data_IF_389937999277
#
_entry.id   IF_389937999277
#
_cell.length_a   1.000
_cell.length_b   1.000
_cell.length_c   1.000
_cell.angle_alpha   90.00
_cell.angle_beta   90.00
_cell.angle_gamma   90.00
#
_symmetry.space_group_name_H-M   'P 1'
#
loop_
_entity.id
_entity.type
_entity.pdbx_description
1 polymer ?
#
# COMPACT_ATOMS: atom_id res chain seq x y z
N UNK A 1 -22.54 -20.36 9.31
CA UNK A 1 -23.17 -20.76 7.73
C UNK A 1 -22.56 -20.07 7.03
N UNK A 2 -22.24 -17.83 7.24
CA UNK A 2 -21.47 -16.95 6.10
C UNK A 2 -20.54 -18.17 5.62
N UNK A 3 -19.06 -18.29 6.15
CA UNK A 3 -18.13 -19.06 5.98
C UNK A 3 -18.42 -20.14 5.08
N UNK A 4 -19.38 -21.00 5.51
CA UNK A 4 -19.74 -22.30 4.68
C UNK A 4 -20.30 -22.26 3.33
N UNK A 5 -21.30 -21.14 3.29
CA UNK A 5 -21.70 -20.65 2.00
C UNK A 5 -20.88 -19.63 1.05
N UNK A 6 -20.02 -19.15 1.89
CA UNK A 6 -18.55 -18.29 0.97
C UNK A 6 -17.75 -19.42 0.22
N UNK A 7 -17.39 -20.71 1.22
CA UNK A 7 -16.60 -21.44 0.55
C UNK A 7 -17.51 -22.81 -0.23
N UNK A 8 -18.79 -22.47 -0.78
CA UNK A 8 -19.60 -23.36 -1.54
C UNK A 8 -19.45 -22.46 -3.08
N UNK A 9 -19.42 -21.04 -2.54
CA UNK A 9 -19.47 -20.19 -3.97
C UNK A 9 -18.29 -20.19 -4.60
N UNK A 10 -17.04 -20.18 -3.80
CA UNK A 10 -15.50 -19.88 -4.45
C UNK A 10 -15.37 -21.07 -5.40
N UNK A 11 -16.33 -22.62 -5.00
CA UNK A 11 -15.96 -23.81 -5.49
C UNK A 11 -17.20 -23.77 -6.86
N UNK A 12 -17.47 -22.77 -6.99
CA UNK A 12 -18.71 -22.08 -8.54
C UNK A 12 -19.92 -23.43 -8.03
N UNK A 13 -20.22 -23.43 -6.65
CA UNK A 13 -21.70 -24.37 -6.51
C UNK A 13 -23.19 -23.31 -6.75
N UNK A 14 -23.68 -23.62 -7.21
CA UNK A 14 -25.03 -23.14 -7.58
C UNK A 14 -25.45 -22.38 -6.12
N UNK A 15 -26.53 -21.24 -5.84
CA UNK A 15 -27.29 -21.23 -4.59
C UNK A 15 -28.07 -22.70 -3.73
N UNK A 16 -28.90 -23.42 -4.77
CA UNK A 16 -29.04 -24.51 -3.73
C UNK A 16 -27.96 -25.62 -3.25
N UNK A 17 -26.96 -25.72 -4.23
CA UNK A 17 -25.73 -26.63 -4.00
C UNK A 17 -24.78 -25.81 -2.84
N UNK A 18 -25.24 -24.70 -2.52
CA UNK A 18 -24.30 -23.69 -1.35
C UNK A 18 -25.01 -23.96 0.05
N UNK A 19 -26.55 -24.13 0.00
CA UNK A 19 -27.15 -24.84 0.86
C UNK A 19 -26.92 -26.05 1.50
N UNK A 20 -27.06 -27.06 0.20
CA UNK A 20 -26.48 -28.30 0.93
C UNK A 20 -25.03 -28.80 1.67
N UNK A 21 -23.71 -27.79 0.63
CA UNK A 21 -22.73 -27.66 1.59
C UNK A 21 -22.79 -26.86 2.52
N UNK A 22 -23.49 -26.16 2.92
CA UNK A 22 -23.88 -25.19 4.21
C UNK A 22 -24.02 -25.94 5.46
N UNK A 23 -24.85 -26.94 4.81
CA UNK A 23 -25.84 -27.83 5.88
C UNK A 23 -24.72 -29.40 6.29
N UNK A 24 -23.91 -29.73 5.27
CA UNK A 24 -22.86 -30.44 5.74
C UNK A 24 -21.87 -29.91 6.49
N UNK A 25 -21.21 -28.76 6.50
CA UNK A 25 -20.25 -27.79 7.06
C UNK A 25 -21.09 -27.93 8.53
N UNK A 26 -21.99 -27.23 8.27
CA UNK A 26 -22.52 -27.04 9.92
C UNK A 26 -23.06 -28.28 10.65
N UNK A 27 -23.29 -29.48 10.14
CA UNK A 27 -23.84 -30.83 10.70
C UNK A 27 -21.69 -31.27 11.19
N UNK A 28 -21.02 -30.84 10.66
CA UNK A 28 -19.76 -31.52 10.96
C UNK A 28 -19.13 -30.66 11.85
N UNK A 29 -19.17 -29.42 12.10
CA UNK A 29 -18.44 -28.20 13.24
C UNK A 29 -19.56 -28.54 14.47
N UNK A 30 -20.75 -28.77 14.33
CA UNK A 30 -21.88 -28.61 15.57
C UNK A 30 -21.91 -30.06 15.92
N UNK A 31 -21.16 -31.12 15.26
CA UNK A 31 -21.11 -32.65 15.99
C UNK A 31 -20.52 -32.25 17.44
N UNK A 32 -21.83 -32.54 18.71
CA UNK A 32 -21.30 -32.37 19.74
C UNK A 32 -21.21 -31.13 20.63
N UNK A 33 -21.47 -30.36 20.02
CA UNK A 33 -21.84 -28.56 20.03
C UNK A 33 -22.98 -28.78 21.55
N UNK A 34 -22.73 -28.06 22.55
CA UNK A 34 -23.84 -27.71 23.23
C UNK A 34 -25.03 -26.89 22.80
N UNK A 35 -26.06 -26.73 22.67
CA UNK A 35 -27.04 -25.71 22.70
C UNK A 35 -27.10 -24.45 23.53
N UNK A 36 -26.83 -23.70 23.16
CA UNK A 36 -26.33 -22.16 24.13
C UNK A 36 -27.98 -21.46 24.38
N UNK A 37 -28.59 -21.23 23.34
CA UNK A 37 -29.81 -20.65 23.23
C UNK A 37 -30.92 -21.20 22.08
N UNK A 38 -31.63 -21.62 22.22
CA UNK A 38 -33.02 -22.04 21.50
C UNK A 38 -33.66 -20.98 20.84
N UNK A 39 -34.14 -19.26 21.45
CA UNK A 39 -34.49 -17.99 21.39
C UNK A 39 -34.31 -18.06 19.93
N UNK A 40 -33.15 -18.04 19.56
CA UNK A 40 -32.74 -17.75 17.70
C UNK A 40 -32.94 -18.85 17.00
N UNK A 41 -33.81 -19.68 16.87
CA UNK A 41 -34.31 -20.63 16.84
C UNK A 41 -35.36 -20.54 15.59
N UNK A 42 -35.77 -20.13 14.74
CA UNK A 42 -37.04 -19.90 13.97
C UNK A 42 -38.09 -21.01 14.77
N UNK A 43 -39.40 -20.49 14.16
CA UNK A 43 -40.95 -21.39 14.15
C UNK A 43 -40.79 -22.89 14.12
N UNK A 44 -41.16 -23.53 15.11
CA UNK A 44 -40.76 -25.07 14.44
C UNK A 44 -41.63 -25.76 13.40
N UNK A 45 -40.84 -26.47 12.70
CA UNK A 45 -42.01 -26.87 11.66
C UNK A 45 -42.55 -28.03 12.06
N UNK A 46 -44.16 -28.24 11.55
CA UNK A 46 -44.96 -29.40 11.88
C UNK A 46 -44.96 -30.28 11.45
N UNK A 47 -44.47 -31.11 11.96
CA UNK A 47 -44.31 -32.71 11.00
C UNK A 47 -45.54 -33.68 12.02
N UNK A 48 -46.17 -34.07 11.01
CA UNK A 48 -47.18 -35.67 11.49
C UNK A 48 -46.14 -36.67 12.09
N UNK A 49 -46.78 -36.70 13.77
CA UNK A 49 -45.68 -38.15 14.45
C UNK A 49 -46.04 -39.58 13.96
N UNK A 50 -47.13 -39.70 13.30
CA UNK A 50 -47.15 -41.19 12.42
C UNK A 50 -46.77 -42.00 11.86
N UNK A 51 -45.78 -41.18 11.02
CA UNK A 51 -44.54 -41.50 10.22
C UNK A 51 -43.36 -42.05 10.76
N UNK A 52 -42.88 -41.78 11.76
CA UNK A 52 -41.86 -42.17 12.56
C UNK A 52 -41.77 -43.26 13.17
N UNK A 53 -40.89 -44.38 13.26
CA UNK A 53 -41.22 -46.02 14.15
C UNK A 53 -40.90 -45.42 15.84
N UNK A 54 -40.19 -44.73 16.17
CA UNK A 54 -40.07 -44.26 17.54
C UNK A 54 -39.99 -42.23 17.51
N UNK A 55 -40.27 -41.74 18.66
CA UNK A 55 -40.52 -40.70 19.07
C UNK A 55 -38.50 -39.53 18.99
N UNK A 56 -37.48 -40.94 18.84
CA UNK A 56 -36.12 -39.97 18.58
C UNK A 56 -36.37 -40.42 17.11
N UNK A 57 -36.88 -41.01 16.17
CA UNK A 57 -37.07 -40.66 14.88
C UNK A 57 -37.76 -39.89 14.44
N UNK A 58 -38.50 -39.36 15.01
CA UNK A 58 -39.53 -38.61 14.57
C UNK A 58 -38.57 -36.64 15.11
N UNK A 59 -38.30 -36.90 16.29
CA UNK A 59 -37.09 -35.71 16.69
C UNK A 59 -36.09 -35.45 16.06
N UNK A 60 -35.42 -36.64 15.69
CA UNK A 60 -34.09 -36.37 14.85
C UNK A 60 -35.14 -35.52 12.77
N UNK A 61 -35.98 -36.53 12.88
CA UNK A 61 -36.35 -35.91 11.30
C UNK A 61 -36.93 -34.22 11.55
N UNK A 62 -37.70 -33.70 12.67
CA UNK A 62 -38.39 -32.47 13.01
C UNK A 62 -36.75 -31.43 12.91
N UNK A 63 -35.97 -31.88 13.92
CA UNK A 63 -34.04 -31.48 13.57
C UNK A 63 -34.17 -31.40 12.27
N UNK A 64 -33.73 -32.04 11.73
CA UNK A 64 -33.23 -31.97 9.88
C UNK A 64 -34.20 -30.84 9.06
N UNK A 65 -35.37 -31.07 9.39
CA UNK A 65 -36.14 -30.26 8.08
C UNK A 65 -36.00 -28.64 9.28
N UNK A 66 -35.87 -28.98 10.25
CA UNK A 66 -35.70 -27.21 11.01
C UNK A 66 -34.41 -26.54 10.73
N UNK A 67 -33.34 -27.61 10.35
CA UNK A 67 -31.78 -27.25 9.73
C UNK A 67 -32.10 -26.55 8.24
N UNK A 68 -32.57 -27.47 7.63
CA UNK A 68 -33.23 -27.00 6.19
C UNK A 68 -33.07 -25.76 5.55
N UNK A 69 -34.36 -25.35 6.62
CA UNK A 69 -35.08 -24.26 6.54
C UNK A 69 -34.43 -23.12 7.28
N UNK A 70 -33.67 -23.18 8.00
CA UNK A 70 -32.85 -22.48 8.39
C UNK A 70 -31.66 -22.01 7.93
N UNK A 71 -31.37 -22.81 7.46
CA UNK A 71 -29.81 -22.82 6.71
C UNK A 71 -30.46 -22.36 4.75
N UNK A 72 -31.67 -22.77 4.78
CA UNK A 72 -31.91 -22.02 3.57
C UNK A 72 -32.39 -20.45 3.70
N UNK A 73 -32.99 -20.07 4.53
CA UNK A 73 -33.46 -18.97 5.05
C UNK A 73 -32.29 -18.06 5.24
N UNK A 74 -31.38 -18.51 5.66
CA UNK A 74 -29.60 -17.40 5.83
C UNK A 74 -28.83 -17.65 4.32
N UNK A 75 -28.96 -18.60 3.75
CA UNK A 75 -28.48 -19.02 2.61
C UNK A 75 -29.28 -17.72 1.55
N UNK A 76 -30.65 -17.52 1.32
CA UNK A 76 -31.74 -16.81 0.65
C UNK A 76 -30.95 -15.82 1.16
N UNK A 77 -30.92 -15.26 2.48
CA UNK A 77 -30.67 -13.45 2.89
C UNK A 77 -29.19 -13.33 2.49
N UNK A 78 -28.04 -14.08 2.43
CA UNK A 78 -27.12 -13.80 1.60
C UNK A 78 -26.90 -14.00 0.36
N UNK A 79 -27.80 -14.67 -0.58
CA UNK A 79 -27.81 -14.63 -2.31
C UNK A 79 -28.25 -12.98 -2.13
N UNK A 80 -29.83 -12.90 -1.50
CA UNK A 80 -30.30 -11.68 -1.66
C UNK A 80 -29.28 -9.91 -1.51
N UNK A 81 -28.36 -10.41 -0.42
CA UNK A 81 -27.26 -9.44 0.12
C UNK A 81 -25.98 -9.22 -0.64
N UNK A 82 -25.59 -10.38 -1.44
CA UNK A 82 -24.34 -10.96 -1.89
C UNK A 82 -24.25 -11.00 -3.53
N UNK A 83 -25.78 -11.53 -4.09
CA UNK A 83 -25.85 -12.00 -5.28
C UNK A 83 -26.05 -10.56 -5.84
N UNK A 84 -25.49 -9.89 -7.11
CA UNK A 84 -25.72 -8.20 -7.40
C UNK A 84 -26.88 -8.89 -8.75
N UNK A 85 -28.01 -8.29 -8.26
CA UNK A 85 -29.41 -8.42 -9.58
C UNK A 85 -28.28 -8.23 -10.64
N UNK A 86 -28.87 -9.48 -11.60
CA UNK A 86 -28.37 -9.74 -12.63
C UNK A 86 -29.29 -8.61 -13.32
N UNK A 87 -29.04 -7.64 -13.72
CA UNK A 87 -29.49 -6.42 -14.25
C UNK A 87 -28.24 -5.18 -14.60
N UNK A 88 -28.34 -5.33 -15.49
CA UNK A 88 -27.52 -3.94 -15.48
C UNK A 88 -25.76 -3.93 -15.87
N UNK A 89 -25.13 -3.36 -17.21
CA UNK A 89 -23.39 -3.35 -16.55
C UNK A 89 -23.16 -2.95 -15.55
N UNK A 90 -22.32 -3.66 -14.74
CA UNK A 90 -22.11 -2.90 -13.32
C UNK A 90 -21.10 -1.71 -13.54
N UNK A 91 -21.59 -0.86 -13.30
CA UNK A 91 -20.35 0.56 -13.60
C UNK A 91 -19.38 -0.30 -12.28
N UNK A 92 -18.19 -0.22 -12.87
CA UNK A 92 -16.81 0.02 -11.99
C UNK A 92 -16.84 1.13 -11.83
N UNK A 93 -15.94 1.66 -10.60
CA UNK A 93 -15.31 2.33 -9.92
C UNK A 93 -13.54 1.62 -9.81
N UNK A 94 -12.98 2.84 -9.45
CA UNK A 94 -11.74 2.54 -8.95
C UNK A 94 -11.97 2.96 -7.27
N UNK A 95 -11.22 2.44 -6.83
CA UNK A 95 -11.40 2.76 -5.26
C UNK A 95 -9.16 2.37 -4.88
N UNK A 96 -8.92 3.27 -4.19
CA UNK A 96 -7.95 3.83 -3.76
C UNK A 96 -8.45 3.05 -2.14
N UNK A 97 -7.61 2.14 -1.50
CA UNK A 97 -7.49 1.36 -0.74
C UNK A 97 -5.88 1.55 0.29
N UNK A 98 -6.05 2.39 1.60
CA UNK A 98 -4.49 2.50 2.01
C UNK A 98 -4.78 1.70 3.31
N UNK A 99 -3.86 1.65 4.40
CA UNK A 99 -3.39 0.33 5.38
C UNK A 99 -3.73 -0.90 4.47
N UNK A 100 -2.85 -1.38 3.12
CA UNK A 100 -2.91 -3.07 3.05
C UNK A 100 -2.04 -3.70 3.02
N UNK A 101 -2.43 -5.29 3.38
CA UNK A 101 -3.21 -5.61 3.42
C UNK A 101 -4.00 -5.28 4.88
N UNK A 102 -5.65 -5.55 4.61
CA UNK A 102 -6.29 -5.19 5.55
C UNK A 102 -6.78 -6.45 6.93
N UNK A 103 -5.45 -6.87 7.42
CA UNK A 103 -5.42 -7.66 8.32
C UNK A 103 -5.61 -6.97 9.81
N UNK A 104 -5.95 -6.02 10.19
CA UNK A 104 -5.77 -5.52 11.33
C UNK A 104 -7.07 -5.47 11.66
N UNK A 105 -7.13 -5.55 12.88
CA UNK A 105 -8.64 -5.16 13.78
C UNK A 105 -9.65 -4.07 13.15
N UNK A 106 -9.21 -3.19 12.94
CA UNK A 106 -10.43 -2.26 11.75
C UNK A 106 -10.06 -2.00 10.72
N UNK A 107 -9.97 -3.46 10.33
CA UNK A 107 -9.92 -3.87 8.59
C UNK A 107 -11.15 -4.72 7.98
N UNK A 108 -11.33 -5.40 9.55
CA UNK A 108 -12.47 -6.22 8.81
C UNK A 108 -13.88 -6.02 7.91
N UNK A 109 -14.49 -5.20 8.89
CA UNK A 109 -15.36 -4.72 7.42
C UNK A 109 -15.31 -4.01 6.31
N UNK A 110 -14.12 -4.21 5.74
CA UNK A 110 -13.33 -3.54 4.55
C UNK A 110 -13.02 -4.83 3.74
N UNK A 111 -12.61 -5.96 4.71
CA UNK A 111 -11.99 -7.30 4.13
C UNK A 111 -12.33 -7.70 3.14
N UNK A 112 -13.69 -7.96 2.56
CA UNK A 112 -14.04 -7.98 1.53
C UNK A 112 -13.87 -7.69 0.49
N UNK A 113 -13.19 -6.47 0.33
CA UNK A 113 -12.53 -5.79 -1.00
C UNK A 113 -11.69 -6.33 -1.49
N UNK A 114 -10.70 -7.46 -0.67
CA UNK A 114 -9.58 -8.59 -0.75
C UNK A 114 -9.81 -9.48 -2.44
N UNK A 115 -11.41 -9.78 -2.68
CA UNK A 115 -11.80 -10.34 -3.54
C UNK A 115 -12.01 -9.53 -5.23
N UNK A 116 -11.98 -8.39 -5.30
CA UNK A 116 -11.52 -7.73 -6.22
C UNK A 116 -10.10 -7.51 -6.89
N UNK A 117 -10.19 -7.42 -7.93
CA UNK A 117 -8.78 -7.19 -8.60
C UNK A 117 -7.87 -5.83 -8.64
N UNK A 118 -6.70 -5.85 -8.24
CA UNK A 118 -5.76 -4.74 -7.68
C UNK A 118 -5.47 -4.39 -9.07
N UNK A 119 -5.52 -3.14 -9.53
CA UNK A 119 -5.32 -2.97 -10.59
C UNK A 119 -3.74 -1.95 -10.33
N UNK A 120 -2.55 -2.41 -11.33
CA UNK A 120 -1.20 -1.59 -10.82
C UNK A 120 -0.65 -2.00 -10.10
N UNK A 121 0.46 -0.89 -9.41
CA UNK A 121 1.72 -1.90 -8.09
C UNK A 121 0.66 -1.09 -6.87
N UNK A 122 1.07 -2.04 -5.89
CA UNK A 122 1.14 -1.76 -4.49
C UNK A 122 2.19 -0.69 -4.09
N UNK A 123 1.64 0.29 -3.42
CA UNK A 123 2.62 1.62 -2.94
C UNK A 123 3.05 1.95 -1.49
N UNK A 124 3.91 2.59 -1.13
CA UNK A 124 4.12 2.40 0.23
C UNK A 124 3.15 3.58 0.72
N UNK A 125 2.67 3.05 1.92
CA UNK A 125 1.79 4.24 2.54
C UNK A 125 2.27 4.44 4.17
N UNK A 126 1.39 5.66 4.20
CA UNK A 126 2.16 6.14 6.01
C UNK A 126 0.72 6.95 6.78
N UNK A 127 0.13 5.72 6.72
CA UNK A 127 -1.72 6.45 7.46
C UNK A 127 -0.97 5.89 9.00
N UNK A 128 -1.11 6.89 9.37
CA UNK A 128 -0.73 7.75 11.30
C UNK A 128 -1.69 7.22 11.75
N UNK A 129 -1.83 5.96 12.15
CA UNK A 129 -2.95 5.52 12.66
C UNK A 129 -2.43 4.38 13.83
N UNK A 130 -1.37 3.70 13.87
CA UNK A 130 -1.15 2.43 14.72
C UNK A 130 0.67 2.38 15.06
N UNK A 131 0.89 3.14 16.12
CA UNK A 131 2.38 2.33 16.82
C UNK A 131 2.74 1.28 16.73
N UNK A 132 1.86 0.33 17.10
CA UNK A 132 1.80 -1.28 17.23
C UNK A 132 1.94 -1.97 16.10
N UNK A 133 2.18 -1.26 14.85
CA UNK A 133 2.03 -1.96 13.24
C UNK A 133 3.10 -2.77 13.11
N UNK A 134 3.55 -4.10 12.74
CA UNK A 134 4.44 -4.65 12.90
C UNK A 134 5.31 -4.96 11.44
N UNK A 135 4.92 -4.53 10.43
CA UNK A 135 4.80 -4.64 8.56
C UNK A 135 4.47 -3.29 8.43
N UNK A 136 4.90 -3.22 6.86
CA UNK A 136 5.04 -2.50 6.17
C UNK A 136 3.46 -2.07 5.25
N UNK A 137 2.92 -0.87 5.64
CA UNK A 137 1.46 -0.93 4.93
C UNK A 137 1.39 -0.22 3.23
N UNK A 138 0.75 -0.89 2.75
CA UNK A 138 0.57 0.04 1.35
C UNK A 138 -0.78 0.41 1.25
N UNK A 139 -0.87 1.08 0.13
CA UNK A 139 -1.81 1.91 -0.77
C UNK A 139 -1.79 0.92 -2.38
N UNK A 140 -3.07 0.33 -2.78
CA UNK A 140 -3.75 -0.44 -3.85
C UNK A 140 -4.92 0.31 -4.27
N UNK A 141 -4.74 -0.05 -5.82
CA UNK A 141 -6.14 0.81 -6.71
C UNK A 141 -6.66 -0.24 -6.88
N UNK A 142 -8.41 -0.80 -6.50
CA UNK A 142 -9.04 -1.93 -6.80
C UNK A 142 -9.97 -1.86 -7.93
N UNK A 143 -10.11 -2.39 -8.93
CA UNK A 143 -11.80 -2.23 -9.79
C UNK A 143 -12.84 -3.18 -9.28
N UNK A 144 -13.72 -2.25 -8.06
CA UNK A 144 -14.45 -2.77 -7.54
C UNK A 144 -16.21 -2.06 -7.92
N UNK A 145 -17.15 -2.94 -8.18
CA UNK A 145 -18.50 -2.54 -9.15
C UNK A 145 -18.93 -1.27 -7.29
N UNK A 146 -19.93 -0.40 -8.50
CA UNK A 146 -19.98 0.74 -7.77
C UNK A 146 -20.44 0.86 -6.60
N UNK A 147 -21.63 -0.20 -6.21
CA UNK A 147 -22.28 -0.55 -4.84
C UNK A 147 -21.37 -0.60 -3.52
N UNK A 148 -19.78 -1.71 -3.98
CA UNK A 148 -19.00 -2.05 -3.17
C UNK A 148 -17.92 -0.86 -2.44
N UNK A 149 -17.67 -0.30 -3.76
CA UNK A 149 -17.11 1.22 -3.52
C UNK A 149 -18.05 2.31 -2.81
N UNK A 150 -19.11 2.42 -2.87
CA UNK A 150 -19.90 3.24 -2.00
C UNK A 150 -20.17 2.44 -0.62
N UNK A 151 -20.32 1.29 -0.31
CA UNK A 151 -20.21 0.79 1.00
C UNK A 151 -18.98 0.42 1.82
N UNK A 152 -17.84 0.39 1.13
CA UNK A 152 -16.82 1.35 1.27
C UNK A 152 -16.20 2.54 1.83
N UNK A 153 -16.82 3.15 1.19
CA UNK A 153 -16.49 4.61 1.30
C UNK A 153 -17.59 4.75 2.77
N UNK A 154 -18.79 4.50 3.19
CA UNK A 154 -19.58 5.00 4.15
C UNK A 154 -19.00 4.11 5.52
N UNK A 155 -18.84 2.61 5.15
CA UNK A 155 -17.93 2.00 6.24
C UNK A 155 -16.42 2.72 6.88
N UNK A 156 -15.86 3.40 6.04
CA UNK A 156 -14.68 4.23 6.32
C UNK A 156 -15.00 5.99 6.57
N UNK A 157 -16.09 6.04 6.68
CA UNK A 157 -16.08 7.32 6.62
C UNK A 157 -15.90 8.16 7.68
N UNK A 158 -15.73 7.46 9.36
CA UNK A 158 -15.11 8.00 10.12
C UNK A 158 -13.03 7.87 10.15
N UNK A 159 -12.67 7.44 9.47
CA UNK A 159 -11.40 6.90 8.75
C UNK A 159 -10.86 7.54 7.74
N UNK A 160 -10.35 8.90 8.17
CA UNK A 160 -9.99 9.88 6.84
C UNK A 160 -8.89 9.19 6.29
N UNK A 161 -9.45 9.88 5.04
CA UNK A 161 -8.50 9.21 4.04
C UNK A 161 -8.15 7.99 3.78
N UNK A 162 -8.89 6.76 4.71
CA UNK A 162 -8.43 5.62 3.96
C UNK A 162 -8.79 4.56 2.69
N UNK A 163 -9.76 5.17 2.42
CA UNK A 163 -10.68 5.06 0.77
C UNK A 163 -10.89 6.34 0.70
N UNK A 164 -10.53 6.28 -0.82
CA UNK A 164 -10.61 7.37 -1.72
C UNK A 164 -11.05 6.80 -3.02
N UNK A 165 -12.70 7.18 -3.24
CA UNK A 165 -13.31 6.48 -4.23
C UNK A 165 -13.21 7.77 -5.13
N UNK A 166 -12.91 7.13 -6.89
CA UNK A 166 -12.77 7.90 -8.25
C UNK A 166 -14.39 7.50 -8.62
N UNK A 167 -15.69 8.65 -9.01
CA UNK A 167 -16.14 8.33 -9.86
C UNK A 167 -15.92 7.99 -11.29
N UNK A 168 -16.42 6.64 -12.04
CA UNK A 168 -16.05 6.62 -13.36
C UNK A 168 -16.51 7.95 -14.48
N UNK A 169 -15.58 8.51 -14.81
CA UNK A 169 -14.89 8.94 -15.92
C UNK A 169 -15.14 7.91 -16.97
N UNK A 170 -14.56 8.14 -18.73
CA UNK A 170 -14.55 7.50 -19.41
C UNK A 170 -13.12 6.40 -18.99
N UNK A 171 -12.66 6.65 -18.58
CA UNK A 171 -11.25 5.55 -18.00
C UNK A 171 -12.29 3.95 -17.54
N UNK A 172 -13.54 3.87 -17.45
CA UNK A 172 -14.21 2.28 -16.91
C UNK A 172 -13.07 1.23 -18.10
N UNK A 173 -12.02 1.58 -18.92
CA UNK A 173 -11.23 0.73 -19.47
C UNK A 173 -10.15 0.12 -18.80
N UNK A 174 -9.49 0.83 -17.31
CA UNK A 174 -8.48 -0.21 -16.63
C UNK A 174 -8.90 -1.32 -16.46
N UNK A 175 -7.47 -1.69 -17.23
CA UNK A 175 -7.69 -3.35 -16.64
C UNK A 175 -6.31 -3.94 -16.07
N UNK A 176 -5.94 -4.76 -15.45
CA UNK A 176 -4.79 -5.42 -14.97
C UNK A 176 -3.27 -5.14 -15.61
N UNK A 177 -3.82 -4.93 -17.09
CA UNK A 177 -2.48 -5.10 -17.85
C UNK A 177 -2.46 -3.66 -18.55
N UNK A 178 -3.87 -2.75 -18.30
CA UNK A 178 -3.04 -1.49 -18.70
C UNK A 178 -4.21 -0.80 -17.71
N UNK A 179 -3.49 -0.50 -16.87
CA UNK A 179 -4.15 0.24 -15.66
C UNK A 179 -4.53 1.45 -15.91
N UNK A 180 -4.19 2.16 -16.80
CA UNK A 180 -4.26 3.55 -17.23
C UNK A 180 -4.49 4.52 -16.38
N UNK A 181 -4.10 6.03 -16.45
CA UNK A 181 -4.18 7.22 -16.36
C UNK A 181 -4.87 7.30 -14.82
N UNK A 182 -5.85 6.79 -14.77
CA UNK A 182 -6.72 7.16 -13.56
C UNK A 182 -6.08 6.58 -12.45
N UNK A 183 -5.74 5.31 -12.19
CA UNK A 183 -5.30 4.66 -11.70
C UNK A 183 -3.99 5.30 -11.00
N UNK A 184 -3.28 5.36 -11.93
CA UNK A 184 -1.93 6.22 -11.60
C UNK A 184 -1.85 7.49 -10.69
N UNK A 185 -2.96 8.35 -11.24
CA UNK A 185 -3.35 9.77 -10.37
C UNK A 185 -3.82 9.29 -9.12
N UNK A 186 -4.57 8.39 -8.94
CA UNK A 186 -5.22 7.83 -7.45
C UNK A 186 -3.82 7.26 -6.77
N UNK A 187 -3.02 6.39 -7.13
CA UNK A 187 -1.23 6.08 -6.61
C UNK A 187 -0.75 7.01 -6.43
N UNK A 188 -0.82 8.23 -6.47
CA UNK A 188 -0.05 9.71 -6.70
C UNK A 188 -0.52 10.22 -5.52
N UNK A 189 -1.58 10.45 -5.47
CA UNK A 189 -2.20 10.69 -3.53
C UNK A 189 -1.92 9.89 -2.46
N UNK A 190 -1.67 8.65 -2.03
CA UNK A 190 -0.98 8.28 -1.73
C UNK A 190 0.32 8.04 -1.45
N UNK A 191 1.49 8.05 -2.62
CA UNK A 191 3.23 7.66 -3.26
C UNK A 191 3.28 8.84 -4.17
N UNK A 192 3.93 9.78 -3.94
CA UNK A 192 4.85 10.26 -5.00
C UNK A 192 5.56 9.64 -6.04
N UNK A 193 6.13 8.88 -5.68
CA UNK A 193 7.01 8.14 -6.54
C UNK A 193 6.55 6.56 -6.93
N UNK A 194 6.23 6.61 -8.29
CA UNK A 194 6.03 5.55 -8.46
C UNK A 194 7.10 5.11 -9.52
N UNK A 195 7.64 3.63 -9.52
CA UNK A 195 8.54 2.89 -10.48
C UNK A 195 8.65 3.22 -11.90
N UNK A 196 7.32 2.76 -12.68
CA UNK A 196 7.05 3.38 -13.75
C UNK A 196 7.42 4.66 -14.34
N UNK A 197 7.62 5.48 -14.29
CA UNK A 197 7.76 7.32 -14.32
C UNK A 197 9.20 7.15 -14.81
N UNK A 198 10.16 6.70 -14.23
CA UNK A 198 11.60 6.74 -14.40
C UNK A 198 11.59 6.02 -15.83
N UNK A 199 10.77 4.62 -15.67
CA UNK A 199 11.02 4.21 -17.09
C UNK A 199 10.13 4.40 -18.18
N UNK A 200 9.37 4.87 -17.98
CA UNK A 200 8.75 6.10 -18.96
C UNK A 200 9.43 7.01 -20.10
N UNK A 201 10.60 7.49 -19.33
CA UNK A 201 11.31 8.64 -19.82
C UNK A 201 12.23 8.48 -20.58
N UNK A 202 12.25 7.06 -21.31
CA UNK A 202 13.05 6.00 -22.55
C UNK A 202 14.49 5.97 -21.99
N UNK A 203 15.18 5.43 -23.35
CA UNK A 203 16.85 5.21 -22.93
C UNK A 203 17.59 5.66 -22.70
N UNK A 204 17.89 6.78 -22.66
CA UNK A 204 19.30 7.75 -22.25
C UNK A 204 18.35 9.03 -21.89
N UNK A 205 17.31 9.32 -20.61
CA UNK A 205 17.24 10.52 -20.13
C UNK A 205 18.21 10.89 -19.60
N UNK A 206 17.55 12.57 -19.65
CA UNK A 206 18.40 13.60 -19.15
C UNK A 206 17.83 14.57 -18.03
N UNK A 207 18.31 14.70 -16.39
CA UNK A 207 17.67 15.63 -15.43
C UNK A 207 16.95 16.78 -16.41
N UNK A 208 15.86 17.01 -15.97
CA UNK A 208 15.09 18.03 -16.26
C UNK A 208 15.76 19.28 -15.90
N UNK A 209 15.40 20.32 -16.56
CA UNK A 209 15.60 22.01 -16.55
C UNK A 209 15.39 22.26 -14.86
N UNK A 210 14.07 21.97 -14.28
CA UNK A 210 14.23 21.88 -12.89
C UNK A 210 14.76 21.53 -11.56
N UNK A 211 14.89 20.07 -12.48
CA UNK A 211 16.81 19.16 -11.11
C UNK A 211 17.95 19.69 -11.58
N UNK A 212 18.09 20.39 -12.84
CA UNK A 212 19.76 21.22 -13.22
C UNK A 212 19.24 22.49 -12.16
N UNK A 213 18.10 23.21 -12.16
CA UNK A 213 18.58 24.52 -11.61
C UNK A 213 18.39 24.04 -10.00
N UNK A 214 17.36 23.17 -9.55
CA UNK A 214 17.37 22.44 -7.93
C UNK A 214 18.97 22.46 -7.57
N UNK A 215 19.27 20.96 -8.66
CA UNK A 215 20.58 20.86 -8.13
C UNK A 215 21.77 21.56 -7.93
N UNK A 216 21.45 22.96 -8.84
CA UNK A 216 22.56 24.21 -8.24
C UNK A 216 22.16 24.82 -7.25
N UNK A 217 20.97 25.22 -6.72
CA UNK A 217 20.51 25.88 -5.56
C UNK A 217 21.23 24.45 -4.56
N UNK A 218 20.90 23.35 -4.44
CA UNK A 218 21.73 22.54 -3.44
C UNK A 218 23.16 22.38 -3.46
N UNK A 219 23.61 22.68 -4.32
CA UNK A 219 25.64 22.57 -4.32
C UNK A 219 25.83 24.25 -4.26
N UNK A 220 24.93 25.15 -4.72
CA UNK A 220 25.06 26.55 -3.87
C UNK A 220 25.06 26.58 -2.47
N UNK A 221 24.16 26.02 -1.83
CA UNK A 221 23.92 26.17 -0.31
C UNK A 221 25.05 25.38 0.56
N UNK A 222 25.48 24.50 -0.38
CA UNK A 222 26.52 23.26 0.46
C UNK A 222 27.59 24.00 0.63
N UNK A 223 28.40 25.31 0.44
CA UNK A 223 29.14 26.31 0.70
C UNK A 223 30.86 25.31 0.28
N UNK A 224 31.97 25.88 1.13
CA UNK A 224 33.50 25.25 0.58
C UNK A 224 33.25 23.76 0.93
N UNK A 225 32.35 23.22 1.89
CA UNK A 225 32.57 22.51 2.75
C UNK A 225 33.02 20.49 1.52
N UNK A 226 32.90 21.12 0.40
CA UNK A 226 33.69 20.58 -0.64
C UNK A 226 35.30 19.84 -0.70
N UNK A 227 35.77 20.43 0.70
CA UNK A 227 37.33 21.12 0.34
C UNK A 227 37.67 20.92 1.62
N UNK A 228 37.05 19.56 1.99
CA UNK A 228 38.16 18.75 2.68
C UNK A 228 39.47 18.33 2.41
N UNK A 229 40.19 19.26 2.46
CA UNK A 229 41.66 18.68 2.01
C UNK A 229 42.09 17.72 2.75
N UNK A 230 42.42 16.80 1.65
CA UNK A 230 42.96 15.23 2.48
C UNK A 230 44.54 15.41 2.90
N UNK A 231 44.99 16.25 3.92
CA UNK A 231 46.19 16.01 4.12
C UNK A 231 46.31 14.38 4.15
N UNK A 232 47.62 14.08 3.76
CA UNK A 232 48.15 12.00 3.57
C UNK A 232 47.95 12.21 5.50
N UNK A 233 48.52 12.86 6.02
CA UNK A 233 48.41 12.99 7.66
C UNK A 233 47.27 12.24 8.38
N UNK A 234 45.96 12.90 8.04
CA UNK A 234 45.04 12.85 8.34
C UNK A 234 43.60 12.72 7.78
N UNK A 235 44.06 11.28 6.39
CA UNK A 235 43.18 10.98 5.60
C UNK A 235 41.56 10.58 6.29
N UNK A 236 41.90 9.55 7.33
CA UNK A 236 40.76 8.72 8.07
C UNK A 236 39.77 10.00 8.95
N UNK A 237 40.36 10.48 9.65
CA UNK A 237 40.20 11.72 10.15
C UNK A 237 38.91 12.56 9.94
N UNK A 238 39.62 13.14 8.73
CA UNK A 238 38.65 13.79 7.75
C UNK A 238 37.61 12.91 7.28
N UNK A 239 37.69 12.36 6.49
CA UNK A 239 36.95 11.36 5.99
C UNK A 239 35.76 11.06 7.12
N UNK A 240 35.92 10.50 8.41
CA UNK A 240 34.71 10.18 9.04
C UNK A 240 34.52 11.74 9.00
N UNK A 241 35.38 12.85 9.74
CA UNK A 241 34.27 14.16 9.38
C UNK A 241 33.36 14.24 8.68
N UNK A 242 33.39 13.74 7.54
CA UNK A 242 32.98 14.21 6.15
C UNK A 242 31.56 13.58 6.24
N UNK A 243 32.07 12.23 6.36
CA UNK A 243 30.55 11.18 6.61
C UNK A 243 29.78 11.47 7.99
N UNK A 244 30.63 11.84 8.77
CA UNK A 244 29.37 12.41 10.22
C UNK A 244 28.82 13.30 9.83
N UNK A 245 29.12 14.35 9.24
CA UNK A 245 28.88 15.90 8.34
C UNK A 245 27.43 15.48 8.00
N UNK A 246 27.96 14.23 6.55
CA UNK A 246 26.77 13.87 5.80
C UNK A 246 25.39 13.40 6.52
N UNK A 247 25.72 12.29 7.17
CA UNK A 247 24.76 11.54 8.18
C UNK A 247 24.64 12.14 8.92
N UNK A 248 25.05 13.39 9.43
CA UNK A 248 23.89 14.83 10.42
C UNK A 248 23.50 15.30 9.50
N UNK A 249 23.39 15.22 8.42
CA UNK A 249 22.65 16.61 7.46
C UNK A 249 22.60 17.81 7.58
N UNK A 250 24.28 17.55 7.59
CA UNK A 250 24.89 19.41 7.72
C UNK A 250 24.87 20.10 5.97
N UNK A 251 24.88 18.91 4.90
CA UNK A 251 25.46 18.85 3.93
C UNK A 251 24.63 18.04 2.69
N UNK A 252 24.05 18.06 1.79
CA UNK A 252 23.48 17.49 0.45
C UNK A 252 24.17 16.92 -0.42
N UNK A 253 24.14 15.80 -0.70
CA UNK A 253 25.12 14.87 -1.61
C UNK A 253 24.36 15.60 -3.08
N UNK A 254 25.10 15.78 -3.86
CA UNK A 254 24.39 16.17 -5.34
C UNK A 254 24.96 15.60 -6.60
N UNK A 255 23.91 14.58 -6.96
CA UNK A 255 24.59 13.52 -8.20
C UNK A 255 24.93 14.80 -9.46
N UNK A 256 25.74 14.40 -10.33
CA UNK A 256 26.37 15.16 -11.58
C UNK A 256 25.12 15.14 -12.61
N UNK A 257 25.40 16.17 -13.38
CA UNK A 257 24.29 16.35 -13.94
C UNK A 257 24.52 15.64 -15.92
N UNK A 258 25.93 15.27 -15.62
CA UNK A 258 26.83 14.32 -16.92
C UNK A 258 27.41 13.02 -16.28
N UNK A 259 27.51 12.03 -16.91
CA UNK A 259 28.44 10.83 -16.62
C UNK A 259 29.86 11.09 -16.05
N UNK A 260 30.10 11.91 -16.34
CA UNK A 260 31.89 11.84 -16.14
C UNK A 260 32.43 12.60 -15.10
N UNK A 261 31.15 13.43 -13.93
CA UNK A 261 31.23 13.81 -12.89
C UNK A 261 31.72 12.86 -11.50
N UNK A 262 32.31 13.46 -10.82
CA UNK A 262 32.80 12.96 -9.08
C UNK A 262 31.96 12.60 -8.16
N UNK A 263 30.54 12.86 -8.35
CA UNK A 263 29.79 12.40 -7.39
C UNK A 263 29.11 11.48 -7.16
N UNK A 264 29.34 10.35 -8.51
CA UNK A 264 28.98 8.89 -8.29
C UNK A 264 30.05 8.38 -7.52
N UNK A 265 30.95 8.49 -7.26
CA UNK A 265 32.22 8.14 -6.75
C UNK A 265 32.57 9.00 -5.35
N UNK A 266 32.10 9.85 -5.24
CA UNK A 266 31.72 10.54 -3.37
C UNK A 266 30.69 9.35 -3.46
N UNK A 267 29.36 9.25 -3.92
CA UNK A 267 28.34 8.64 -3.21
C UNK A 267 28.41 6.96 -2.95
N UNK A 268 29.65 6.06 -3.64
CA UNK A 268 30.34 5.27 -3.48
C UNK A 268 31.11 5.38 -1.95
N UNK A 269 31.69 6.31 -1.57
CA UNK A 269 32.54 6.88 -0.37
C UNK A 269 31.77 6.54 0.56
N UNK A 270 30.71 7.62 1.08
CA UNK A 270 29.62 7.39 1.75
C UNK A 270 28.91 6.45 2.18
N UNK A 271 28.60 5.33 1.24
CA UNK A 271 27.80 4.63 1.09
C UNK A 271 28.40 2.94 1.60
N UNK A 272 29.88 2.88 1.52
CA UNK A 272 30.66 1.65 1.76
C UNK A 272 30.67 1.62 2.82
N UNK A 273 30.61 2.31 3.98
CA UNK A 273 30.09 1.96 5.67
C UNK A 273 28.54 2.11 5.77
N UNK A 274 27.80 1.14 5.35
CA UNK A 274 26.85 1.17 5.65
C UNK A 274 25.83 1.87 6.73
N UNK A 275 25.23 2.50 6.37
CA UNK A 275 24.34 3.65 7.09
C UNK A 275 22.57 2.87 7.24
N UNK A 276 22.53 1.94 6.81
CA UNK A 276 21.22 0.97 6.78
C UNK A 276 20.50 1.00 7.82
N UNK A 277 20.70 1.91 8.97
CA UNK A 277 20.35 2.61 10.17
C UNK A 277 20.01 3.68 10.64
N UNK A 278 20.61 4.53 9.30
CA UNK A 278 20.51 6.01 9.70
C UNK A 278 19.25 6.47 8.85
N UNK A 279 17.86 7.38 9.32
CA UNK A 279 17.31 7.63 8.36
C UNK A 279 17.93 9.17 7.21
N UNK A 280 17.62 8.99 6.27
CA UNK A 280 17.94 9.79 4.99
C UNK A 280 16.80 10.39 4.34
N UNK A 281 16.94 11.62 3.87
CA UNK A 281 16.42 12.25 2.93
C UNK A 281 16.81 12.16 1.21
N UNK A 282 16.42 12.02 0.75
CA UNK A 282 16.16 11.66 -0.77
C UNK A 282 15.37 12.69 -1.62
N UNK A 283 15.89 14.09 -1.84
CA UNK A 283 14.98 14.80 -2.71
C UNK A 283 14.73 14.10 -4.39
N UNK A 284 13.96 14.20 -4.82
CA UNK A 284 13.33 13.73 -6.04
C UNK A 284 12.86 14.18 -6.45
N UNK A 285 12.20 14.23 -8.35
CA UNK A 285 11.49 14.65 -9.21
C UNK A 285 10.48 13.64 -9.36
N UNK A 286 9.34 13.86 -9.24
CA UNK A 286 8.60 12.33 -9.40
C UNK A 286 7.35 12.73 -10.45
N UNK A 287 6.77 11.71 -10.54
CA UNK A 287 5.21 12.29 -11.88
C UNK A 287 5.70 11.93 -13.05
N UNK A 288 4.97 12.06 -14.25
CA UNK A 288 5.05 11.59 -15.63
C UNK A 288 5.99 13.14 -16.57
N UNK A 289 6.59 12.97 -17.04
CA UNK A 289 7.34 13.69 -18.00
C UNK A 289 5.94 14.97 -18.16
N UNK A 290 6.60 16.19 -17.58
CA UNK A 290 5.58 17.24 -18.46
C UNK A 290 4.46 17.14 -17.07
N UNK A 291 4.35 16.93 -16.13
CA UNK A 291 3.25 16.94 -14.80
C UNK A 291 4.40 16.59 -13.67
N UNK A 292 5.43 16.99 -13.48
CA UNK A 292 6.44 16.47 -12.61
C UNK A 292 6.33 17.12 -11.52
N UNK A 293 6.30 16.56 -10.49
CA UNK A 293 6.55 17.77 -8.60
C UNK A 293 7.93 17.48 -7.91
N UNK A 294 8.33 17.87 -6.93
CA UNK A 294 9.41 17.64 -6.35
C UNK A 294 9.01 17.53 -4.87
N UNK A 295 9.70 16.04 -4.65
CA UNK A 295 9.41 15.59 -3.10
C UNK A 295 10.55 15.25 -2.21
N UNK A 296 10.41 14.82 -1.15
CA UNK A 296 11.59 14.65 -0.27
C UNK A 296 10.92 13.17 0.26
N UNK A 297 11.07 12.06 0.06
CA UNK A 297 11.60 10.95 0.46
C UNK A 297 12.33 10.65 1.75
N UNK A 298 11.52 9.68 2.94
CA UNK A 298 12.54 9.34 3.59
C UNK A 298 12.30 7.61 3.71
N UNK A 299 13.51 7.04 4.05
CA UNK A 299 14.51 5.99 4.14
C UNK A 299 15.73 5.75 4.58
N UNK A 300 16.03 4.57 3.91
CA UNK A 300 17.61 4.26 4.43
C UNK A 300 18.22 4.30 2.94
N UNK A 301 19.04 4.74 2.87
CA UNK A 301 19.85 4.80 1.28
C UNK A 301 20.25 3.08 0.99
N UNK A 302 20.03 2.36 -0.15
CA UNK A 302 20.77 1.07 -0.30
C UNK A 302 22.22 1.27 -0.85
N UNK A 303 22.12 0.29 -1.74
CA UNK A 303 23.12 0.11 -2.98
C UNK A 303 23.19 1.35 -4.05
N UNK A 304 24.39 1.95 -4.56
CA UNK A 304 24.15 2.97 -5.53
C UNK A 304 25.04 1.72 -6.75
N UNK A 305 24.67 1.57 -7.70
CA UNK A 305 25.20 1.50 -9.23
C UNK A 305 25.46 2.61 -9.72
N UNK A 306 26.39 2.53 -10.14
CA UNK A 306 27.57 4.14 -10.69
C UNK A 306 27.33 3.43 -12.02
N UNK A 307 27.21 2.11 -12.87
CA UNK A 307 26.77 1.91 -13.61
C UNK A 307 25.87 2.25 -14.15
N UNK A 308 24.59 1.93 -13.68
CA UNK A 308 23.32 2.36 -14.21
C UNK A 308 22.82 3.63 -13.99
N UNK A 309 23.32 4.09 -12.78
CA UNK A 309 23.23 5.40 -12.34
C UNK A 309 21.77 5.40 -11.82
N UNK A 310 21.80 4.51 -10.78
CA UNK A 310 20.44 4.33 -9.89
C UNK A 310 21.02 3.74 -8.61
N UNK A 311 20.18 4.77 -7.46
CA UNK A 311 19.84 4.75 -5.90
C UNK A 311 18.92 3.42 -5.85
N UNK A 312 19.12 2.31 -5.27
CA UNK A 312 18.21 1.62 -4.71
C UNK A 312 17.92 2.61 -3.03
N UNK A 313 16.74 3.23 -3.08
CA UNK A 313 16.45 3.94 -1.48
C UNK A 313 15.30 2.65 -0.99
N UNK A 314 15.19 2.41 0.31
CA UNK A 314 14.22 1.82 1.23
C UNK A 314 13.80 2.68 1.74
N UNK A 315 12.39 2.46 1.46
CA UNK A 315 11.62 4.25 2.71
C UNK A 315 11.61 3.22 3.73
N UNK A 316 11.37 4.59 4.44
CA UNK A 316 10.91 3.98 6.35
C UNK A 316 10.00 2.78 5.89
N UNK A 317 9.93 2.06 7.48
CA UNK A 317 8.65 1.21 7.60
C UNK A 317 8.68 -0.05 6.85
N UNK A 318 9.99 -0.40 6.68
CA UNK A 318 10.54 -1.63 6.10
C UNK A 318 9.99 -2.08 4.73
N UNK A 319 9.19 -1.28 3.96
CA UNK A 319 9.26 -1.35 2.52
C UNK A 319 10.31 -1.64 1.63
N UNK A 320 10.20 -2.55 1.04
CA UNK A 320 10.62 -3.17 -0.10
C UNK A 320 11.63 -1.25 -0.87
N UNK A 321 12.67 -1.73 -1.30
CA UNK A 321 13.61 -0.68 -2.05
C UNK A 321 13.22 -0.23 -2.79
N UNK A 322 12.91 0.56 -3.69
CA UNK A 322 12.60 1.37 -4.84
C UNK A 322 13.95 1.63 -5.41
N UNK A 323 13.61 1.55 -6.83
CA UNK A 323 15.08 1.96 -7.51
C UNK A 323 14.97 3.74 -8.45
N UNK A 324 15.79 4.60 -7.76
CA UNK A 324 15.92 5.90 -8.14
C UNK A 324 17.11 6.20 -9.04
N UNK A 325 16.27 6.58 -10.31
CA UNK A 325 16.97 6.80 -11.76
C UNK A 325 18.14 8.00 -11.16
N UNK A 326 19.27 8.64 -11.48
CA UNK A 326 20.28 9.29 -11.24
C UNK A 326 19.65 10.36 -11.71
N UNK A 327 18.74 11.00 -13.02
CA UNK A 327 18.44 11.62 -13.25
C UNK A 327 17.49 12.42 -12.59
N UNK A 328 16.68 11.86 -12.51
CA UNK A 328 15.64 12.01 -11.26
C UNK A 328 16.18 12.71 -9.65
N UNK A 329 16.75 12.13 -9.24
CA UNK A 329 17.88 12.43 -7.96
C UNK A 329 18.29 14.27 -8.16
N UNK A 330 17.79 14.81 -7.48
CA UNK A 330 18.54 16.20 -7.05
C UNK A 330 18.98 15.81 -5.62
N UNK A 331 19.31 15.12 -4.67
CA UNK A 331 20.01 14.96 -3.64
C UNK A 331 19.76 14.33 -2.87
N UNK A 332 21.13 13.89 -1.65
CA UNK A 332 21.23 12.95 -0.79
C UNK A 332 21.50 13.67 0.63
N UNK A 333 20.54 13.31 2.00
CA UNK A 333 21.52 14.13 3.04
C UNK A 333 20.86 13.29 3.93
N UNK A 334 21.61 13.49 5.53
CA UNK A 334 20.91 12.69 6.49
C UNK A 334 19.82 13.88 7.28
N UNK A 335 19.31 13.17 8.07
CA UNK A 335 18.28 13.94 8.87
C UNK A 335 18.31 13.15 10.61
N UNK A 336 19.45 13.88 10.87
CA UNK A 336 19.91 14.13 12.24
C UNK A 336 18.53 14.55 13.31
N UNK A 337 17.88 15.43 12.92
CA UNK A 337 17.02 16.02 13.82
C UNK A 337 15.58 15.23 14.64
N UNK A 338 14.77 14.25 13.38
CA UNK A 338 14.02 13.01 13.87
C UNK A 338 14.70 12.43 14.89
N UNK A 339 15.61 12.37 15.25
CA UNK A 339 16.51 10.95 16.15
C UNK A 339 15.49 11.57 17.61
N UNK A 340 14.66 12.58 17.80
CA UNK A 340 14.27 13.09 19.40
C UNK A 340 12.68 12.65 19.63
N UNK A 341 11.74 12.30 18.44
CA UNK A 341 10.90 12.82 19.08
C UNK A 341 9.41 12.30 18.02
N UNK A 342 9.57 11.66 16.57
CA UNK A 342 8.32 11.66 16.15
C UNK A 342 9.50 10.32 14.71
N UNK A 343 8.65 9.47 14.23
CA UNK A 343 8.47 8.92 13.15
C UNK A 343 8.46 9.89 11.67
N UNK A 344 9.85 9.83 11.01
CA UNK A 344 9.57 10.80 10.00
C UNK A 344 8.58 9.75 9.43
N UNK A 345 7.84 10.96 8.41
CA UNK A 345 6.74 10.70 7.44
C UNK A 345 7.48 9.92 6.09
N UNK A 346 6.52 9.62 5.36
CA UNK A 346 7.61 8.56 4.35
C UNK A 346 7.71 9.35 2.72
N UNK A 347 6.93 10.52 3.01
CA UNK A 347 7.36 11.95 1.90
C UNK A 347 6.64 13.02 2.49
N UNK A 348 7.84 14.09 1.99
CA UNK A 348 6.51 15.90 2.18
C UNK A 348 7.34 16.17 0.69
N UNK A 349 6.55 17.34 0.30
CA UNK A 349 7.01 18.49 -0.48
C UNK A 349 7.89 18.98 -0.23
N UNK A 350 9.14 19.06 -1.35
CA UNK A 350 10.44 19.10 -1.13
C UNK A 350 10.70 21.28 -0.93
N UNK A 351 11.18 21.32 -0.12
CA UNK A 351 11.60 22.31 0.57
C UNK A 351 13.25 23.01 0.30
N UNK A 352 12.89 24.21 -0.93
CA UNK A 352 14.84 24.32 -1.02
C UNK A 352 15.47 24.58 0.26
N UNK A 353 16.55 24.61 0.12
CA UNK A 353 17.54 24.84 1.24
C UNK A 353 17.49 25.85 1.29
N UNK A 354 17.24 26.80 2.56
CA UNK A 354 17.33 28.27 3.08
C UNK A 354 18.57 29.08 3.22
N UNK A 355 19.40 29.81 1.89
CA UNK A 355 20.72 30.39 2.34
C UNK A 355 20.95 30.67 3.44
N UNK A 356 22.36 29.75 3.79
CA UNK A 356 22.93 30.59 5.40
C UNK A 356 23.26 32.01 5.76
N UNK A 357 22.13 32.38 6.56
CA UNK A 357 22.22 33.89 6.76
C UNK A 357 23.39 33.92 8.04
N UNK A 358 25.03 34.34 7.47
CA UNK A 358 25.38 34.70 8.32
C UNK A 358 24.98 35.58 9.20
N UNK A 359 24.62 35.17 10.42
CA UNK A 359 24.69 36.16 11.67
C UNK A 359 25.88 37.06 12.21
#
# INVERSE_FOLDING_TARGET
MRAAWSAARRQGKSAERAVDFTLTVAAQNWAGARVRDVTVLPDPPTIPAGQYPNPSAWADALLQLWWKETAAAWCSRLEEALVPGAGESEEKALLLVRDWPLTNSGGEELAYLAQFPQLGPSVPDDLDTDPYHLGPRHAVVLSVPRYAAEQAVEHARYQRQRITLRSPGDDSRATESDPGPAVRDLLLTACPWLAEDPAADGPSPEASAVIRATRAVERAARGSEEQLHWSDKRRDDSLWKWRHAFRDGRWTWVPDDTDDGLAGQQLVTLLERHYDWTVMRLHVESGPAGATGVHTLFGHSGVWDIRRGVLRFRPVDGHRAVAVAQHRIIGLTGDRYRRGSGRPPLWEEYRSPQPYRSW
#
